data_IF_640718132966
#
_entry.id   IF_640718132966
#
_cell.length_a   1.000
_cell.length_b   1.000
_cell.length_c   1.000
_cell.angle_alpha   90.00
_cell.angle_beta   90.00
_cell.angle_gamma   90.00
#
_symmetry.space_group_name_H-M   'P 1'
#
loop_
_entity.id
_entity.type
_entity.pdbx_description
1 polymer ?
#
# COMPACT_ATOMS: atom_id res chain seq x y z
N UNK A 1 -21.80 7.79 -3.08
CA UNK A 1 -19.99 7.62 -2.96
C UNK A 1 -19.46 7.81 -3.35
N UNK A 2 -18.69 9.31 -3.45
CA UNK A 2 -17.45 9.21 -4.53
C UNK A 2 -16.18 8.57 -4.05
N UNK A 3 -15.21 8.68 -5.38
CA UNK A 3 -14.27 7.85 -5.42
C UNK A 3 -13.16 8.04 -3.95
N UNK A 4 -13.13 8.53 -3.46
CA UNK A 4 -12.48 9.48 -2.11
C UNK A 4 -13.35 8.80 -0.66
N UNK A 5 -14.38 7.68 -0.90
CA UNK A 5 -14.81 7.26 0.33
C UNK A 5 -15.07 5.60 0.64
N UNK A 6 -14.47 5.19 1.67
CA UNK A 6 -14.37 3.83 1.91
C UNK A 6 -15.35 2.98 2.03
N UNK A 7 -15.87 1.92 0.75
CA UNK A 7 -17.24 1.25 0.52
C UNK A 7 -17.71 0.16 1.50
N UNK A 8 -17.14 0.30 2.49
CA UNK A 8 -17.04 -0.95 3.66
C UNK A 8 -17.55 -0.15 4.49
N UNK A 9 -17.20 1.13 5.13
CA UNK A 9 -17.59 1.95 6.49
C UNK A 9 -18.02 3.28 5.66
N UNK A 10 -17.93 3.49 4.78
CA UNK A 10 -18.54 5.34 4.49
C UNK A 10 -17.08 6.37 4.60
N UNK A 11 -16.00 6.10 5.15
CA UNK A 11 -15.01 7.07 5.60
C UNK A 11 -14.14 7.71 4.58
N UNK A 12 -14.01 8.90 4.46
CA UNK A 12 -13.25 9.04 3.18
C UNK A 12 -11.83 8.78 3.23
N UNK A 13 -11.18 8.64 1.79
CA UNK A 13 -9.93 7.73 1.90
C UNK A 13 -8.72 8.24 0.61
N UNK A 14 -7.62 8.68 1.29
CA UNK A 14 -6.70 9.50 0.49
C UNK A 14 -6.10 8.66 -0.75
N UNK A 15 -6.02 9.62 -2.05
CA UNK A 15 -5.12 9.01 -3.31
C UNK A 15 -3.70 9.36 -3.07
N UNK A 16 -3.24 7.78 -3.39
CA UNK A 16 -1.98 7.46 -3.59
C UNK A 16 -1.18 6.41 -4.24
N UNK A 17 0.30 5.73 -3.72
CA UNK A 17 0.40 4.80 -4.54
C UNK A 17 1.15 3.67 -2.81
N UNK A 18 1.08 2.66 -3.19
CA UNK A 18 1.58 1.88 -2.50
C UNK A 18 2.60 0.58 -3.54
N UNK A 19 3.73 0.93 -3.50
CA UNK A 19 5.08 0.38 -3.53
C UNK A 19 5.94 -0.70 -3.04
N UNK A 20 5.98 -1.95 -3.61
CA UNK A 20 6.70 -2.77 -2.76
C UNK A 20 7.63 -3.55 -3.82
N UNK A 21 9.21 -2.84 -3.33
CA UNK A 21 10.39 -3.20 -3.67
C UNK A 21 10.69 -3.81 -2.83
N UNK A 22 11.11 -5.41 -2.72
CA UNK A 22 12.00 -6.26 -2.59
C UNK A 22 13.74 -6.10 -2.10
N UNK A 23 14.04 -5.64 -2.88
CA UNK A 23 15.48 -5.49 -2.69
C UNK A 23 16.35 -4.13 -2.51
N UNK A 24 15.32 -3.04 -2.91
CA UNK A 24 15.89 -1.46 -2.21
C UNK A 24 15.32 -0.97 -0.66
N UNK A 25 14.08 -0.97 -0.07
CA UNK A 25 13.53 -0.22 0.71
C UNK A 25 12.27 -0.94 1.18
N UNK A 26 11.60 -2.00 0.67
CA UNK A 26 10.75 -2.61 0.85
C UNK A 26 9.41 -2.21 0.64
N UNK A 27 8.34 -2.06 1.37
CA UNK A 27 7.02 -1.04 0.71
C UNK A 27 7.03 0.41 1.35
N UNK A 28 6.82 1.15 0.39
CA UNK A 28 6.89 2.61 0.37
C UNK A 28 5.04 3.29 -0.07
N UNK A 29 5.09 4.30 1.01
CA UNK A 29 3.76 5.31 0.29
C UNK A 29 4.55 6.52 -0.67
N UNK A 30 3.77 6.46 -1.48
CA UNK A 30 4.20 7.56 -2.52
C UNK A 30 2.92 8.66 -2.66
N UNK A 31 2.97 9.76 -2.66
CA UNK A 31 1.93 10.85 -3.78
C UNK A 31 2.10 10.93 -4.99
N UNK A 32 3.52 10.56 -5.83
CA UNK A 32 3.88 11.01 -6.86
C UNK A 32 4.52 9.76 -7.25
N UNK A 33 4.78 8.91 -8.63
CA UNK A 33 5.25 8.44 -8.97
C UNK A 33 6.69 8.97 -9.52
N UNK A 34 7.54 8.17 -8.71
CA UNK A 34 9.03 8.56 -8.92
C UNK A 34 9.93 7.13 -9.95
N UNK A 35 11.50 7.94 -10.32
CA UNK A 35 11.92 6.33 -11.26
C UNK A 35 12.79 5.98 -10.04
N UNK A 36 12.47 4.44 -10.37
CA UNK A 36 13.50 3.68 -8.88
C UNK A 36 12.69 3.69 -7.67
N UNK A 37 11.54 4.82 -7.67
CA UNK A 37 10.61 4.69 -6.35
C UNK A 37 11.17 5.48 -5.23
N UNK A 38 12.47 6.08 -5.15
CA UNK A 38 13.00 7.18 -4.86
C UNK A 38 12.40 8.26 -4.04
N UNK A 39 12.46 8.28 -2.53
CA UNK A 39 11.78 9.06 -1.64
C UNK A 39 10.19 8.26 -1.63
N UNK A 40 9.71 9.15 -0.37
CA UNK A 40 8.25 8.08 0.08
C UNK A 40 8.72 7.37 1.55
N UNK A 41 7.81 7.62 1.99
CA UNK A 41 7.53 6.82 3.40
C UNK A 41 7.77 5.71 3.69
N UNK A 42 9.10 4.63 4.16
CA UNK A 42 8.61 3.56 4.47
C UNK A 42 7.76 3.41 5.44
N UNK A 43 6.62 1.95 4.51
CA UNK A 43 5.83 1.23 5.51
C UNK A 43 6.15 0.05 5.97
N UNK A 44 7.07 -0.94 5.52
CA UNK A 44 7.78 -1.55 6.10
C UNK A 44 8.91 -2.43 5.25
N UNK A 45 9.91 -2.91 6.19
CA UNK A 45 11.09 -3.53 5.56
C UNK A 45 11.09 -4.46 5.21
N UNK A 46 12.27 -5.00 4.32
CA UNK A 46 12.11 -6.37 3.82
C UNK A 46 12.43 -7.09 4.61
N UNK A 47 12.48 -8.52 4.67
CA UNK A 47 13.59 -9.43 5.76
C UNK A 47 14.81 -9.68 5.15
N UNK A 48 15.51 -10.95 5.40
CA UNK A 48 16.48 -11.04 5.08
C UNK A 48 16.78 -11.63 3.77
N UNK A 49 15.99 -12.03 2.96
CA UNK A 49 15.70 -12.78 2.11
C UNK A 49 14.69 -11.81 0.57
N UNK A 50 14.96 -10.33 1.82
CA UNK A 50 14.08 -9.28 0.71
C UNK A 50 12.62 -9.47 0.54
N UNK A 51 12.06 -9.83 1.28
CA UNK A 51 10.64 -10.56 0.54
C UNK A 51 10.24 -9.24 1.61
N UNK A 52 8.72 -8.77 1.42
CA UNK A 52 7.97 -7.38 2.01
C UNK A 52 6.20 -8.44 2.08
N UNK A 53 6.34 -8.19 4.00
CA UNK A 53 4.88 -8.60 3.97
C UNK A 53 4.29 -7.90 4.43
N UNK A 54 2.86 -7.49 4.36
CA UNK A 54 1.74 -6.20 5.10
C UNK A 54 0.71 -7.30 5.10
N UNK A 55 0.20 -7.15 6.35
CA UNK A 55 -1.22 -7.82 6.79
C UNK A 55 -2.19 -6.94 5.89
N UNK A 56 -2.95 -7.84 5.50
CA UNK A 56 -4.01 -7.12 4.13
C UNK A 56 -5.30 -8.66 4.66
N UNK A 57 -6.33 -7.49 4.34
CA UNK A 57 -7.72 -8.25 4.36
C UNK A 57 -8.80 -8.23 3.31
N UNK A 58 -8.46 -9.15 2.59
CA UNK A 58 -9.37 -9.41 1.54
C UNK A 58 -10.89 -9.94 1.69
N UNK A 59 -11.77 -9.09 1.28
CA UNK A 59 -12.89 -9.34 1.40
C UNK A 59 -13.20 -10.22 -0.14
N UNK A 60 -13.86 -11.59 0.22
CA UNK A 60 -14.41 -12.77 -1.00
C UNK A 60 -15.23 -12.29 -1.93
N UNK A 61 -16.31 -11.54 -1.64
CA UNK A 61 -16.79 -10.99 -1.67
C UNK A 61 -17.11 -9.39 -2.86
N UNK A 62 -16.37 -8.28 -2.18
CA UNK A 62 -15.97 -7.11 -2.93
C UNK A 62 -14.56 -7.40 -3.74
N UNK A 63 -13.55 -8.06 -3.26
CA UNK A 63 -12.60 -8.71 -3.75
C UNK A 63 -11.38 -7.22 -3.50
N UNK A 64 -12.03 -6.51 -2.84
CA UNK A 64 -11.08 -5.21 -2.31
C UNK A 64 -10.33 -6.06 -1.08
N UNK A 65 -8.92 -5.24 -1.41
CA UNK A 65 -7.88 -5.92 -0.59
C UNK A 65 -7.37 -4.26 0.33
N UNK A 66 -7.52 -4.42 1.50
CA UNK A 66 -7.01 -3.34 2.68
C UNK A 66 -6.11 -3.54 2.69
N UNK A 67 -4.38 -3.43 2.61
CA UNK A 67 -3.18 -3.38 3.27
C UNK A 67 -3.53 -2.82 4.53
N UNK A 68 -2.92 -3.11 5.68
CA UNK A 68 -2.62 -2.59 7.09
C UNK A 68 -1.32 -2.51 7.50
N UNK A 69 -0.63 -1.06 7.70
CA UNK A 69 0.87 -0.96 7.29
C UNK A 69 1.22 0.02 8.72
#
# INVERSE_FOLDING_TARGET
MGPDVCTACGRPMAKGYLVAEAFVDGAKWMTEKSRLARGGEILVKPDGWGNVYMDAYRCTGCRRVIVQY
#
